data_IF_303254289981
#
_entry.id   IF_303254289981
#
_cell.length_a   1.000
_cell.length_b   1.000
_cell.length_c   1.000
_cell.angle_alpha   90.00
_cell.angle_beta   90.00
_cell.angle_gamma   90.00
#
_symmetry.space_group_name_H-M   'P 1'
#
loop_
_entity.id
_entity.type
_entity.pdbx_description
1 polymer ?
#
# COMPACT_ATOMS: atom_id res chain seq x y z
N UNK A 1 13.24 -47.95 13.88
CA UNK A 1 12.80 -46.65 13.45
C UNK A 1 13.19 -45.12 13.65
N UNK A 2 14.21 -45.39 14.91
CA UNK A 2 14.56 -43.57 15.26
C UNK A 2 15.14 -42.82 14.32
N UNK A 3 15.21 -43.09 13.35
CA UNK A 3 16.30 -41.86 12.73
C UNK A 3 15.20 -41.43 11.14
N UNK A 4 14.04 -42.03 11.12
CA UNK A 4 13.18 -41.65 10.73
C UNK A 4 12.25 -40.27 10.57
N UNK A 5 12.03 -40.07 11.74
CA UNK A 5 11.06 -39.00 12.74
C UNK A 5 11.71 -37.83 12.37
N UNK A 6 13.09 -37.33 12.49
CA UNK A 6 14.05 -36.15 12.51
C UNK A 6 14.01 -35.82 11.09
N UNK A 7 13.78 -36.89 10.05
CA UNK A 7 14.74 -36.84 8.49
C UNK A 7 13.16 -35.97 7.86
N UNK A 8 11.40 -36.74 8.78
CA UNK A 8 10.00 -36.25 8.14
C UNK A 8 9.99 -34.97 8.72
N UNK A 9 10.25 -34.45 9.85
CA UNK A 9 10.40 -33.27 10.80
C UNK A 9 10.62 -32.48 10.10
N UNK A 10 11.88 -32.78 9.23
CA UNK A 10 12.95 -31.82 8.48
C UNK A 10 12.33 -31.56 7.13
N UNK A 11 11.81 -32.40 6.43
CA UNK A 11 11.32 -32.97 4.59
C UNK A 11 10.02 -31.27 4.95
N UNK A 12 9.20 -32.02 5.90
CA UNK A 12 8.00 -31.38 6.08
C UNK A 12 8.22 -29.75 6.89
N UNK A 13 9.22 -29.60 7.82
CA UNK A 13 9.28 -28.08 8.25
C UNK A 13 10.24 -27.17 7.09
N UNK A 14 10.85 -27.95 6.17
CA UNK A 14 11.41 -27.53 4.74
C UNK A 14 9.88 -26.69 3.70
N UNK A 15 9.52 -27.99 3.41
CA UNK A 15 8.42 -27.65 2.27
C UNK A 15 7.10 -26.00 2.99
N UNK A 16 6.81 -26.32 4.56
CA UNK A 16 6.70 -25.27 5.01
C UNK A 16 7.36 -23.88 4.79
N UNK A 17 8.37 -23.81 5.37
CA UNK A 17 9.39 -22.24 5.34
C UNK A 17 9.14 -22.33 3.79
N UNK A 18 9.76 -23.19 2.99
CA UNK A 18 9.66 -22.83 0.95
C UNK A 18 8.51 -22.52 0.53
N UNK A 19 7.78 -22.91 0.99
CA UNK A 19 6.39 -22.24 0.76
C UNK A 19 6.00 -20.79 0.97
N UNK A 20 6.03 -20.85 2.53
CA UNK A 20 6.37 -19.36 3.34
C UNK A 20 7.16 -18.11 2.61
N UNK A 21 8.31 -18.61 2.29
CA UNK A 21 8.63 -17.47 1.38
C UNK A 21 8.73 -17.77 0.07
N UNK A 22 8.26 -18.52 -0.60
CA UNK A 22 7.29 -18.84 -1.98
C UNK A 22 6.17 -17.39 -2.09
N UNK A 23 5.38 -17.40 -0.90
CA UNK A 23 4.18 -16.55 -0.42
C UNK A 23 4.71 -15.06 -0.37
N UNK A 24 6.12 -14.76 0.33
CA UNK A 24 5.99 -13.76 0.78
C UNK A 24 7.10 -12.91 -0.30
N UNK A 25 7.44 -14.13 -1.17
CA UNK A 25 8.58 -13.29 -2.11
C UNK A 25 6.99 -12.86 -3.34
N UNK A 26 6.39 -13.81 -3.45
CA UNK A 26 5.00 -13.67 -4.64
C UNK A 26 3.98 -12.11 -4.46
N UNK A 27 4.16 -12.10 -2.98
CA UNK A 27 3.13 -11.36 -2.76
C UNK A 27 3.90 -9.29 -2.82
N UNK A 28 5.37 -9.49 -2.40
CA UNK A 28 6.27 -9.12 -2.67
C UNK A 28 6.19 -8.42 -4.17
N UNK A 29 6.21 -9.09 -4.95
CA UNK A 29 6.87 -8.92 -6.57
C UNK A 29 5.85 -8.69 -6.93
N UNK A 30 4.22 -8.76 -6.46
CA UNK A 30 3.05 -8.56 -6.84
C UNK A 30 2.43 -7.37 -6.56
N UNK A 31 2.67 -6.85 -5.18
CA UNK A 31 2.71 -5.42 -4.59
C UNK A 31 3.25 -4.77 -5.33
N UNK A 32 4.65 -4.49 -5.70
CA UNK A 32 5.56 -3.47 -6.24
C UNK A 32 4.67 -3.36 -8.01
N UNK A 33 4.28 -4.49 -8.47
CA UNK A 33 3.71 -4.54 -9.91
C UNK A 33 2.36 -3.72 -9.58
N UNK A 34 1.44 -3.97 -8.71
CA UNK A 34 0.63 -2.89 -8.28
C UNK A 34 0.21 -1.83 -8.53
N UNK A 35 1.59 -1.58 -7.62
CA UNK A 35 1.43 -0.04 -7.27
C UNK A 35 2.02 0.51 -8.28
N UNK A 36 2.75 0.15 -9.32
CA UNK A 36 3.35 0.77 -10.70
C UNK A 36 1.84 1.08 -11.18
N UNK A 37 1.13 -0.16 -11.95
CA UNK A 37 -0.31 0.27 -12.59
C UNK A 37 -1.19 0.95 -11.62
N UNK A 38 -1.61 0.62 -10.52
CA UNK A 38 -2.03 2.54 -9.92
C UNK A 38 -1.58 3.58 -9.68
N UNK A 39 -0.30 3.79 -10.01
CA UNK A 39 0.62 5.09 -9.91
C UNK A 39 0.54 5.84 -10.89
N UNK A 40 0.08 4.61 -12.51
CA UNK A 40 0.24 5.19 -13.57
C UNK A 40 -1.64 5.51 -13.98
N UNK A 41 -2.44 4.94 -13.65
CA UNK A 41 -4.06 5.18 -14.05
C UNK A 41 -4.16 6.49 -12.94
N UNK A 42 -3.25 6.46 -11.86
CA UNK A 42 -3.66 7.85 -11.27
C UNK A 42 -2.83 8.98 -11.61
N UNK A 43 -1.60 8.68 -12.31
CA UNK A 43 -1.16 9.75 -13.52
C UNK A 43 -2.30 10.17 -14.04
N UNK A 44 -2.48 8.87 -15.12
CA UNK A 44 -3.17 9.59 -16.41
C UNK A 44 -4.81 10.03 -15.79
N UNK A 45 -5.17 9.69 -14.79
CA UNK A 45 -6.83 10.35 -14.18
C UNK A 45 -6.65 12.25 -14.07
N UNK A 46 -5.32 12.25 -13.39
CA UNK A 46 -5.11 13.24 -13.01
C UNK A 46 -4.43 14.26 -14.07
N UNK A 47 -3.53 13.71 -15.04
CA UNK A 47 -2.71 14.26 -16.41
C UNK A 47 -4.54 14.58 -16.93
N UNK A 48 -5.65 14.22 -17.32
CA UNK A 48 -7.06 14.17 -17.71
C UNK A 48 -7.66 15.47 -17.26
N UNK A 49 -7.61 15.26 -15.60
CA UNK A 49 -7.95 16.54 -14.52
C UNK A 49 -7.14 17.77 -14.81
N UNK A 50 -6.37 17.63 -15.25
CA UNK A 50 -5.25 18.88 -15.24
C UNK A 50 -5.65 19.80 -16.68
N UNK A 51 -5.69 18.71 -17.81
CA UNK A 51 -6.57 18.95 -19.41
C UNK A 51 -7.63 20.30 -19.13
N UNK A 52 -8.55 19.14 -18.56
CA UNK A 52 -9.96 19.94 -18.06
C UNK A 52 -10.34 21.12 -17.54
N UNK A 53 -9.29 21.47 -16.81
CA UNK A 53 -8.57 22.53 -15.96
C UNK A 53 -8.68 23.86 -16.45
N UNK A 54 -7.37 23.53 -17.66
CA UNK A 54 -7.13 24.34 -18.60
C UNK A 54 -7.85 24.87 -19.55
N UNK A 55 -8.81 23.85 -19.97
CA UNK A 55 -9.76 24.47 -21.00
C UNK A 55 -10.83 24.69 -20.40
N UNK A 56 -10.95 24.81 -19.11
CA UNK A 56 -12.45 25.64 -18.60
C UNK A 56 -11.73 26.91 -18.51
N UNK A 57 -10.47 27.25 -18.00
CA UNK A 57 -9.83 28.51 -17.65
C UNK A 57 -9.54 28.86 -19.47
N UNK A 58 -9.05 28.62 -20.56
CA UNK A 58 -9.13 28.75 -22.05
C UNK A 58 -10.58 29.29 -22.43
N UNK A 59 -11.60 28.36 -22.12
CA UNK A 59 -13.44 28.95 -22.43
C UNK A 59 -13.67 30.01 -21.73
N UNK A 60 -13.00 30.88 -20.74
CA UNK A 60 -13.42 31.69 -19.70
C UNK A 60 -12.68 32.77 -20.28
N UNK A 61 -11.50 32.97 -21.35
CA UNK A 61 -10.80 33.96 -21.56
C UNK A 61 -9.04 33.71 -20.86
N UNK A 62 -9.14 33.11 -20.13
CA UNK A 62 -7.93 33.45 -18.95
C UNK A 62 -6.84 33.57 -19.59
N UNK A 63 -6.57 33.13 -21.13
CA UNK A 63 -5.41 32.92 -21.79
C UNK A 63 -4.29 32.72 -20.73
N UNK A 64 -2.70 33.02 -21.40
CA UNK A 64 -1.40 32.28 -20.65
C UNK A 64 -1.55 32.37 -19.31
N UNK A 65 -2.19 33.88 -18.55
CA UNK A 65 -1.96 34.14 -17.42
C UNK A 65 -2.89 33.23 -16.41
N UNK A 66 -3.85 32.78 -17.23
CA UNK A 66 -5.42 32.28 -16.59
C UNK A 66 -4.57 30.87 -16.22
N UNK A 67 -4.16 30.12 -17.37
CA UNK A 67 -4.06 28.66 -17.67
C UNK A 67 -2.44 28.61 -16.48
N UNK A 68 -1.00 29.65 -16.15
CA UNK A 68 -0.51 29.53 -15.36
C UNK A 68 -0.93 29.13 -14.03
N UNK A 69 -2.04 30.08 -13.51
CA UNK A 69 -2.87 30.42 -12.02
C UNK A 69 -3.75 28.86 -11.64
N UNK A 70 -3.86 28.26 -13.27
CA UNK A 70 -4.66 26.84 -12.98
C UNK A 70 -3.21 26.06 -12.59
N UNK A 71 -2.25 26.21 -13.41
CA UNK A 71 -1.17 25.20 -12.91
C UNK A 71 -0.59 25.55 -11.89
N UNK A 72 -0.55 26.91 -11.26
CA UNK A 72 -0.07 26.73 -10.08
C UNK A 72 -0.85 26.27 -8.43
N UNK A 73 -1.89 26.36 -9.07
CA UNK A 73 -2.84 26.12 -7.79
C UNK A 73 -2.87 24.10 -7.70
N UNK A 74 -3.27 23.65 -9.10
CA UNK A 74 -2.99 22.17 -9.33
C UNK A 74 -1.67 21.97 -8.62
N UNK A 75 -0.50 22.06 -8.90
CA UNK A 75 0.64 22.08 -7.86
C UNK A 75 0.56 22.42 -6.32
N UNK A 76 0.09 23.66 -6.10
CA UNK A 76 -0.25 24.00 -4.39
C UNK A 76 -1.27 22.56 -3.83
N UNK A 77 -2.18 22.05 -4.32
CA UNK A 77 -3.08 21.31 -4.02
C UNK A 77 -2.07 19.79 -3.74
N UNK A 78 -1.02 19.49 -3.84
CA UNK A 78 -0.32 18.52 -3.72
C UNK A 78 -0.52 17.23 -4.79
N UNK A 79 -1.32 17.61 -6.00
CA UNK A 79 -1.74 16.70 -6.94
C UNK A 79 -0.61 15.99 -7.76
N UNK A 80 0.82 17.21 -7.89
CA UNK A 80 1.31 17.10 -8.66
C UNK A 80 3.08 17.11 -8.15
N UNK A 81 3.70 16.33 -8.19
CA UNK A 81 5.79 17.45 -8.16
C UNK A 81 5.60 18.07 -9.04
N UNK A 82 5.53 17.73 -10.26
CA UNK A 82 5.92 18.96 -11.13
C UNK A 82 4.33 18.90 -12.67
N UNK A 83 3.90 19.86 -12.86
CA UNK A 83 3.07 19.43 -13.92
C UNK A 83 3.63 20.95 -15.12
N UNK A 84 3.65 20.45 -16.12
CA UNK A 84 4.24 21.22 -17.46
C UNK A 84 3.22 21.10 -18.36
N UNK A 85 3.37 21.94 -19.46
CA UNK A 85 2.32 22.55 -20.63
C UNK A 85 3.14 22.44 -21.57
N UNK A 86 3.42 21.88 -22.06
CA UNK A 86 4.79 21.81 -23.11
C UNK A 86 4.03 22.18 -24.98
N UNK A 87 4.04 23.53 -25.74
CA UNK A 87 3.02 24.31 -26.59
C UNK A 87 3.96 23.70 -27.81
N UNK A 88 2.87 23.25 -28.97
CA UNK A 88 2.70 21.84 -29.94
C UNK A 88 2.87 23.15 -31.17
N UNK A 89 3.47 23.38 -32.37
CA UNK A 89 3.81 23.79 -33.67
C UNK A 89 2.41 25.07 -33.51
N UNK A 90 1.41 24.43 -33.96
CA UNK A 90 0.28 25.23 -34.11
C UNK A 90 -0.29 26.41 -32.92
N UNK A 91 0.17 25.91 -31.79
CA UNK A 91 -0.22 27.26 -30.98
C UNK A 91 1.17 27.89 -30.89
N UNK A 92 2.17 27.35 -30.76
CA UNK A 92 3.79 28.35 -30.93
C UNK A 92 3.59 29.52 -31.75
N UNK A 93 2.78 29.14 -33.43
CA UNK A 93 2.75 30.21 -34.15
C UNK A 93 1.85 30.97 -34.22
N UNK A 94 0.94 30.57 -33.37
CA UNK A 94 -0.36 31.77 -33.02
C UNK A 94 0.29 32.90 -32.04
N UNK A 95 0.12 31.83 -30.82
CA UNK A 95 0.42 32.58 -29.70
C UNK A 95 1.95 32.66 -29.14
N UNK A 96 2.79 32.17 -29.97
CA UNK A 96 4.49 32.33 -29.38
C UNK A 96 4.36 31.30 -27.97
N UNK A 97 5.50 30.78 -27.84
CA UNK A 97 6.09 30.32 -26.39
C UNK A 97 6.92 31.04 -25.87
N UNK A 98 7.10 30.83 -24.10
CA UNK A 98 8.21 31.41 -23.68
C UNK A 98 8.79 29.92 -23.47
N UNK A 99 10.74 30.37 -22.53
CA UNK A 99 11.23 28.84 -22.77
C UNK A 99 10.64 27.98 -21.91
N UNK A 100 9.81 28.33 -21.02
CA UNK A 100 9.29 26.99 -20.29
C UNK A 100 8.72 25.95 -21.08
N UNK A 101 7.88 27.07 -22.03
CA UNK A 101 6.58 26.19 -22.76
C UNK A 101 6.89 25.19 -23.57
N UNK A 102 8.67 24.98 -24.02
CA UNK A 102 9.37 24.52 -25.12
C UNK A 102 9.69 23.21 -24.35
N UNK A 103 9.90 22.26 -25.46
CA UNK A 103 9.87 20.94 -25.21
C UNK A 103 11.50 21.01 -24.33
N UNK A 104 11.88 20.31 -22.81
CA UNK A 104 12.89 20.51 -22.60
C UNK A 104 13.89 19.07 -22.52
N UNK A 105 12.75 18.05 -22.91
CA UNK A 105 13.18 16.70 -23.09
C UNK A 105 13.29 15.87 -24.06
N UNK A 106 13.48 14.61 -24.41
CA UNK A 106 13.50 13.40 -25.37
C UNK A 106 12.08 13.07 -25.33
N UNK A 107 11.77 13.02 -23.96
CA UNK A 107 9.85 12.60 -23.42
C UNK A 107 9.04 13.14 -24.22
N UNK A 108 9.19 14.60 -23.95
CA UNK A 108 8.09 15.80 -24.53
C UNK A 108 8.25 16.14 -25.97
N UNK A 109 9.03 15.82 -26.52
CA UNK A 109 9.70 16.01 -28.16
C UNK A 109 8.77 14.60 -28.62
N UNK A 110 9.44 13.15 -28.04
CA UNK A 110 8.27 12.37 -28.46
C UNK A 110 7.33 12.48 -28.24
N UNK A 111 6.31 12.95 -27.03
CA UNK A 111 4.96 13.55 -27.20
C UNK A 111 4.43 14.07 -28.46
N UNK A 112 5.25 15.50 -27.99
CA UNK A 112 5.23 15.73 -29.84
C UNK A 112 5.24 15.09 -30.70
N UNK A 113 5.54 14.49 -31.27
CA UNK A 113 5.57 13.58 -32.30
C UNK A 113 4.09 12.58 -32.55
N UNK A 114 3.52 12.64 -31.32
CA UNK A 114 2.00 12.31 -31.04
C UNK A 114 2.13 10.91 -30.10
N UNK A 115 3.16 10.13 -29.55
CA UNK A 115 3.66 9.12 -28.76
C UNK A 115 2.84 9.08 -27.42
N UNK A 116 1.84 8.48 -27.06
CA UNK A 116 1.75 8.49 -25.15
C UNK A 116 3.29 7.73 -24.52
N UNK A 117 3.82 9.04 -24.12
CA UNK A 117 5.09 7.97 -23.16
C UNK A 117 5.02 7.95 -21.49
N UNK A 118 5.12 7.16 -20.96
CA UNK A 118 5.18 6.74 -19.63
C UNK A 118 6.11 5.75 -18.99
N UNK A 119 7.13 6.86 -18.07
CA UNK A 119 8.42 6.15 -16.93
C UNK A 119 7.79 6.44 -16.14
N UNK A 120 8.66 5.00 -15.31
CA UNK A 120 9.07 5.36 -13.89
C UNK A 120 9.93 5.20 -13.28
N UNK A 121 10.39 6.24 -12.20
CA UNK A 121 12.17 6.52 -11.85
C UNK A 121 11.84 6.17 -10.69
N UNK A 122 13.04 5.57 -10.16
CA UNK A 122 13.25 5.57 -8.36
C UNK A 122 13.69 7.50 -8.18
N UNK A 123 12.99 7.84 -7.03
CA UNK A 123 13.83 9.07 -6.58
C UNK A 123 13.69 9.26 -5.06
N UNK A 124 14.85 9.30 -4.58
CA UNK A 124 14.35 10.13 -2.87
C UNK A 124 14.17 8.70 -2.18
N UNK A 125 14.22 7.29 -2.86
CA UNK A 125 13.93 6.35 -2.27
C UNK A 125 12.25 5.70 -2.83
N UNK A 126 11.57 7.05 -3.25
CA UNK A 126 10.17 6.68 -3.80
C UNK A 126 9.68 6.52 -5.18
N UNK A 127 9.16 6.06 -5.87
CA UNK A 127 8.82 5.93 -7.39
C UNK A 127 8.30 7.50 -7.19
N UNK A 128 8.60 7.37 -8.72
CA UNK A 128 8.00 9.01 -9.66
C UNK A 128 6.93 8.71 -10.78
N UNK A 129 5.98 8.92 -11.06
CA UNK A 129 5.58 8.04 -12.05
C UNK A 129 5.59 9.63 -13.24
N UNK A 130 6.42 9.40 -14.05
CA UNK A 130 5.92 10.66 -14.88
C UNK A 130 5.16 10.13 -16.79
N UNK A 131 3.89 10.93 -16.88
CA UNK A 131 3.19 10.53 -17.38
C UNK A 131 2.87 12.05 -18.35
N UNK A 132 3.47 11.53 -19.94
CA UNK A 132 3.59 12.64 -20.96
C UNK A 132 2.76 12.32 -22.12
N UNK A 133 1.42 12.83 -22.13
CA UNK A 133 0.28 12.98 -23.17
C UNK A 133 0.17 14.18 -24.55
N UNK A 134 0.40 13.62 -25.46
CA UNK A 134 0.18 14.61 -26.40
C UNK A 134 -1.32 15.01 -26.19
N UNK A 135 -1.95 16.56 -26.88
CA UNK A 135 -2.87 16.68 -27.00
C UNK A 135 -3.17 16.54 -28.11
N UNK A 136 -3.85 16.20 -28.79
CA UNK A 136 -4.79 16.00 -29.71
C UNK A 136 -6.17 16.83 -30.10
N UNK A 137 -5.63 17.61 -31.06
CA UNK A 137 -7.17 18.67 -31.86
C UNK A 137 -8.35 17.76 -32.13
N UNK A 138 -9.36 18.50 -31.35
CA UNK A 138 -10.30 17.67 -31.41
C UNK A 138 -11.69 18.72 -31.91
N UNK A 139 -12.98 18.38 -32.43
CA UNK A 139 -13.54 19.65 -32.66
C UNK A 139 -13.46 20.55 -31.84
N UNK A 140 -13.32 20.87 -30.47
CA UNK A 140 -13.79 21.54 -29.34
C UNK A 140 -12.58 22.63 -29.17
N UNK A 141 -11.55 22.15 -30.26
CA UNK A 141 -10.27 23.25 -29.85
C UNK A 141 -10.39 24.12 -30.85
N UNK A 142 -10.96 23.89 -32.31
CA UNK A 142 -10.79 24.94 -32.95
C UNK A 142 -11.68 25.99 -33.11
N UNK A 143 -12.80 26.22 -32.14
CA UNK A 143 -12.68 27.22 -31.84
C UNK A 143 -11.90 28.65 -31.52
N UNK A 144 -10.86 28.22 -31.10
CA UNK A 144 -10.17 28.89 -30.22
C UNK A 144 -8.69 28.76 -30.60
N UNK A 145 -8.11 27.83 -31.47
CA UNK A 145 -6.94 26.92 -32.17
C UNK A 145 -7.40 26.68 -33.41
N UNK A 146 -6.58 27.69 -34.67
CA UNK A 146 -6.44 27.41 -35.82
C UNK A 146 -5.61 26.21 -35.64
N UNK A 147 -5.87 24.84 -35.98
CA UNK A 147 -5.31 23.69 -36.01
C UNK A 147 -5.85 22.63 -36.84
N UNK A 148 -5.54 21.79 -37.38
CA UNK A 148 -6.32 20.62 -38.40
C UNK A 148 -6.66 19.43 -37.33
N UNK A 149 -7.91 19.20 -37.14
CA UNK A 149 -8.23 17.87 -36.56
C UNK A 149 -7.52 16.63 -36.61
N UNK A 150 -6.67 16.14 -35.26
CA UNK A 150 -5.76 15.32 -35.10
C UNK A 150 -4.34 15.76 -35.33
N UNK A 151 -4.19 16.93 -35.32
CA UNK A 151 -2.82 17.57 -34.88
C UNK A 151 -2.46 18.12 -33.55
N UNK A 152 -1.05 17.91 -33.10
CA UNK A 152 -0.89 17.98 -31.89
C UNK A 152 -0.67 19.40 -31.16
N UNK A 153 -1.96 19.71 -30.76
CA UNK A 153 -1.56 21.46 -30.09
C UNK A 153 -0.40 21.74 -29.04
N UNK A 154 -0.54 20.22 -28.02
CA UNK A 154 0.72 20.58 -26.89
C UNK A 154 0.56 19.08 -26.66
N UNK A 155 1.40 19.31 -25.16
CA UNK A 155 2.09 18.43 -24.36
C UNK A 155 1.84 18.48 -23.20
N UNK A 156 0.53 17.99 -21.98
CA UNK A 156 1.08 17.38 -20.52
C UNK A 156 2.09 16.81 -20.17
N UNK A 157 3.19 17.48 -19.36
CA UNK A 157 3.83 16.43 -18.77
C UNK A 157 3.62 16.87 -17.18
N UNK A 158 3.34 15.45 -16.70
CA UNK A 158 2.80 15.49 -15.73
C UNK A 158 3.95 14.42 -14.74
N UNK A 159 4.26 14.97 -13.73
CA UNK A 159 5.49 14.01 -12.31
C UNK A 159 4.51 13.77 -11.42
N UNK A 160 4.42 12.75 -10.79
CA UNK A 160 3.52 12.50 -9.51
C UNK A 160 4.42 11.23 -8.85
N UNK A 161 4.89 12.00 -7.37
CA UNK A 161 5.20 11.17 -6.24
C UNK A 161 4.60 10.17 -5.99
N UNK A 162 5.16 8.86 -5.70
CA UNK A 162 4.04 7.74 -4.94
C UNK A 162 4.59 7.88 -3.41
N UNK A 163 5.14 9.33 -2.87
CA UNK A 163 5.25 8.99 -1.57
C UNK A 163 4.42 8.41 -0.77
N UNK A 164 3.17 9.36 -0.86
CA UNK A 164 1.89 9.12 -0.18
C UNK A 164 1.58 7.75 -0.38
N UNK A 165 1.70 7.12 -1.71
CA UNK A 165 0.65 6.08 -1.37
C UNK A 165 1.63 5.20 -0.67
N UNK A 166 3.01 4.90 -1.33
CA UNK A 166 4.10 3.96 -0.98
C UNK A 166 4.15 3.66 0.73
N UNK A 167 4.08 5.10 1.42
CA UNK A 167 4.02 5.35 2.73
C UNK A 167 2.83 4.83 3.64
N UNK A 168 1.56 4.72 2.98
CA UNK A 168 0.50 4.33 3.30
C UNK A 168 0.63 2.69 3.18
N UNK A 169 1.04 1.76 2.26
CA UNK A 169 1.21 0.38 1.55
C UNK A 169 2.27 0.25 2.72
N UNK A 170 3.24 0.39 2.65
CA UNK A 170 4.49 0.16 3.65
C UNK A 170 4.17 -0.18 5.10
N UNK A 171 2.89 0.90 5.64
CA UNK A 171 2.22 0.77 6.88
C UNK A 171 1.61 0.06 6.46
N UNK A 172 0.53 -0.68 6.25
CA UNK A 172 -0.21 -1.53 5.84
C UNK A 172 0.95 -3.29 5.41
N UNK A 173 1.72 -3.06 5.15
CA UNK A 173 2.48 -4.33 5.04
C UNK A 173 2.63 -4.54 5.76
N UNK A 174 3.91 -3.56 6.67
CA UNK A 174 4.47 -3.55 8.01
C UNK A 174 3.06 -4.31 8.77
N UNK A 175 1.89 -3.90 9.00
CA UNK A 175 0.92 -4.30 9.78
C UNK A 175 0.59 -5.86 9.52
N UNK A 176 1.02 -6.14 7.74
CA UNK A 176 0.65 -7.46 7.70
C UNK A 176 1.44 -8.81 8.04
N UNK A 177 2.79 -8.10 8.00
CA UNK A 177 4.22 -8.83 8.47
C UNK A 177 4.20 -8.80 9.76
N UNK A 178 3.83 -7.70 10.64
CA UNK A 178 3.73 -8.07 12.40
C UNK A 178 2.46 -9.28 12.52
N UNK A 179 1.24 -9.39 11.67
CA UNK A 179 0.85 -10.20 11.30
C UNK A 179 0.48 -11.85 11.71
N UNK A 180 1.63 -11.71 10.71
CA UNK A 180 2.42 -13.10 10.13
C UNK A 180 3.73 -13.38 10.25
N UNK A 181 4.42 -12.76 10.69
CA UNK A 181 5.81 -13.12 11.30
C UNK A 181 6.28 -12.20 12.71
N UNK A 182 5.26 -12.63 13.84
CA UNK A 182 5.70 -11.82 14.82
C UNK A 182 6.97 -11.32 15.04
N UNK A 183 7.17 -9.78 15.40
CA UNK A 183 7.96 -9.27 16.55
C UNK A 183 8.96 -8.81 15.63
N UNK A 184 9.50 -7.91 14.26
CA UNK A 184 10.58 -8.02 13.80
C UNK A 184 10.58 -6.51 13.30
N UNK A 185 9.50 -5.62 12.99
CA UNK A 185 10.01 -4.03 12.96
C UNK A 185 9.10 -3.37 14.15
N UNK A 186 9.60 -2.78 15.10
CA UNK A 186 8.99 -1.70 16.10
C UNK A 186 8.80 -0.35 15.46
N UNK A 187 8.27 0.18 14.16
CA UNK A 187 8.17 1.49 13.78
C UNK A 187 6.37 1.92 13.26
N UNK A 188 5.64 0.78 12.76
CA UNK A 188 4.46 0.89 12.17
C UNK A 188 3.20 1.66 12.84
N UNK A 189 3.49 1.32 14.70
CA UNK A 189 2.26 1.63 15.20
C UNK A 189 2.34 2.24 16.02
N UNK A 190 2.14 3.82 15.79
CA UNK A 190 1.90 4.39 16.54
C UNK A 190 0.39 4.41 17.39
N UNK A 191 0.44 4.08 18.43
CA UNK A 191 -1.38 3.83 19.30
C UNK A 191 -1.61 3.17 19.24
N UNK A 192 -1.86 2.17 18.72
CA UNK A 192 -1.88 0.37 19.56
C UNK A 192 -1.32 0.05 20.37
N UNK A 193 -1.55 -0.73 21.38
CA UNK A 193 -0.08 -0.84 22.36
C UNK A 193 0.46 -2.16 21.72
N UNK A 194 1.32 -1.71 20.63
CA UNK A 194 1.78 -2.75 19.54
C UNK A 194 2.32 -4.52 20.47
N UNK A 195 2.85 -3.93 21.94
CA UNK A 195 2.92 -4.99 22.89
C UNK A 195 1.88 -5.84 22.91
N UNK A 196 0.60 -4.76 22.90
CA UNK A 196 -0.80 -5.67 23.70
C UNK A 196 -1.49 -6.69 22.48
N UNK A 197 -1.68 -6.33 21.49
CA UNK A 197 -1.44 -6.72 20.14
C UNK A 197 -1.35 -8.16 19.70
N UNK A 198 0.86 -8.24 20.08
CA UNK A 198 1.08 -9.01 19.83
C UNK A 198 1.46 -9.73 20.85
N UNK A 199 1.29 -9.84 21.49
CA UNK A 199 0.86 -10.50 23.21
C UNK A 199 -0.59 -11.66 22.94
N UNK A 200 -1.33 -10.60 22.43
CA UNK A 200 -2.83 -11.43 22.20
C UNK A 200 -2.51 -12.42 20.83
N UNK A 201 -1.81 -11.91 19.89
CA UNK A 201 -2.01 -12.90 18.82
C UNK A 201 -0.47 -14.26 19.45
N UNK A 202 0.29 -13.88 19.98
CA UNK A 202 1.17 -15.23 20.51
C UNK A 202 0.66 -15.97 21.26
N UNK A 203 0.12 -15.70 22.31
CA UNK A 203 -0.58 -16.33 22.99
C UNK A 203 -2.04 -17.38 22.92
N UNK A 204 -2.82 -16.49 21.97
CA UNK A 204 -3.77 -17.68 20.87
C UNK A 204 -3.44 -18.52 20.16
N UNK A 205 -2.41 -17.93 20.09
CA UNK A 205 -1.17 -18.87 18.61
C UNK A 205 -0.64 -20.51 19.71
N UNK A 206 -0.24 -19.58 20.42
CA UNK A 206 0.83 -20.82 21.60
C UNK A 206 -0.39 -21.91 22.10
N UNK A 207 -2.04 -21.29 22.38
CA UNK A 207 -2.76 -21.97 23.16
C UNK A 207 -3.61 -23.42 22.05
N UNK A 208 -3.59 -22.80 20.44
CA UNK A 208 -3.99 -23.42 19.44
C UNK A 208 -2.99 -24.34 19.39
N UNK A 209 -1.70 -24.09 19.26
CA UNK A 209 -0.90 -25.17 19.08
C UNK A 209 -0.12 -26.19 19.97
N UNK A 210 -0.44 -26.19 21.17
CA UNK A 210 -0.84 -26.20 21.88
C UNK A 210 -2.02 -27.37 22.53
N UNK A 211 -2.95 -27.13 22.02
CA UNK A 211 -4.10 -27.86 22.05
C UNK A 211 -4.09 -29.04 21.25
N UNK A 212 -3.63 -28.21 19.85
CA UNK A 212 -3.35 -29.44 18.57
C UNK A 212 -1.93 -30.48 19.15
N UNK A 213 -0.73 -29.97 20.00
CA UNK A 213 -0.31 -31.11 20.19
C UNK A 213 -0.58 -32.21 21.17
N UNK A 214 -1.05 -31.66 22.38
CA UNK A 214 -2.17 -31.98 23.61
C UNK A 214 -2.87 -33.01 22.74
N UNK A 215 -3.75 -32.62 21.85
CA UNK A 215 -5.26 -34.00 21.41
C UNK A 215 -4.34 -35.25 20.52
N UNK A 216 -3.00 -34.91 19.77
CA UNK A 216 -2.36 -35.41 19.14
C UNK A 216 -1.63 -36.82 19.62
N UNK A 217 -0.87 -36.15 20.51
CA UNK A 217 -0.28 -37.12 21.81
C UNK A 217 -1.10 -37.62 22.53
N UNK A 218 -2.71 -37.72 22.96
CA UNK A 218 -3.62 -38.02 23.62
C UNK A 218 -3.78 -39.54 22.45
N UNK A 219 -4.20 -39.24 21.45
CA UNK A 219 -4.19 -40.12 20.14
C UNK A 219 -3.27 -41.34 20.25
N UNK A 220 -2.13 -41.18 19.82
CA UNK A 220 -1.46 -41.60 19.94
C UNK A 220 -1.04 -42.61 21.16
N UNK A 221 -1.17 -41.90 22.19
CA UNK A 221 -1.43 -42.82 23.41
C UNK A 221 -2.36 -43.40 23.76
N UNK A 222 -3.43 -43.14 23.34
CA UNK A 222 -4.77 -43.87 23.54
C UNK A 222 -4.96 -44.81 22.69
N UNK A 223 -4.23 -44.84 20.81
CA UNK A 223 -4.09 -46.01 20.35
C UNK A 223 -3.04 -47.21 20.64
N UNK A 224 -2.17 -46.56 20.87
CA UNK A 224 -1.15 -47.78 21.57
C UNK A 224 -1.40 -48.57 22.56
N UNK A 225 -2.23 -47.66 23.42
CA UNK A 225 -2.18 -48.74 25.21
C UNK A 225 -3.28 -49.71 24.96
N UNK A 226 -4.74 -49.27 23.59
CA UNK A 226 -5.64 -49.71 23.83
C UNK A 226 -5.38 -50.66 22.91
N UNK A 227 -4.68 -50.56 21.28
CA UNK A 227 -4.26 -51.88 20.28
C UNK A 227 -3.14 -52.66 20.53
N UNK A 228 -1.54 -52.29 20.85
CA UNK A 228 -0.74 -53.00 20.91
C UNK A 228 -0.36 -53.37 22.79
N UNK A 229 -1.18 -52.74 23.42
CA UNK A 229 -0.97 -53.06 24.77
C UNK A 229 -2.04 -53.55 25.43
N UNK A 230 -3.40 -54.07 24.66
CA UNK A 230 -4.71 -54.51 24.96
C UNK A 230 -5.50 -54.03 26.30
N UNK A 231 -4.59 -53.13 26.86
CA UNK A 231 -5.34 -52.12 28.18
C UNK A 231 -7.19 -51.66 27.55
N UNK A 232 -7.79 -52.16 28.75
CA UNK A 232 -9.35 -51.62 28.90
C UNK A 232 -9.86 -50.36 28.31
N UNK A 233 -10.26 -49.84 27.34
CA UNK A 233 -11.17 -48.66 27.31
C UNK A 233 -10.98 -47.36 28.23
N UNK A 234 -11.86 -48.28 29.32
CA UNK A 234 -12.03 -47.08 30.48
C UNK A 234 -10.45 -47.10 31.64
N UNK A 235 -10.02 -47.79 31.19
CA UNK A 235 -8.38 -47.79 32.35
C UNK A 235 -7.64 -46.78 31.54
N UNK A 236 -7.57 -46.78 30.28
CA UNK A 236 -6.41 -45.90 29.20
C UNK A 236 -6.97 -44.61 29.48
N UNK A 237 -8.90 -44.38 29.36
CA UNK A 237 -9.26 -43.33 29.72
C UNK A 237 -8.84 -42.11 30.52
N UNK A 238 -9.54 -42.72 31.56
CA UNK A 238 -9.11 -42.43 33.43
C UNK A 238 -7.86 -41.76 33.90
N UNK A 239 -6.88 -42.97 33.69
CA UNK A 239 -5.78 -42.42 34.50
C UNK A 239 -4.79 -42.28 33.39
N UNK A 240 -4.64 -42.84 32.28
CA UNK A 240 -3.61 -42.13 31.06
C UNK A 240 -3.75 -40.84 30.42
N UNK A 241 -4.73 -40.84 29.94
CA UNK A 241 -5.67 -39.29 28.93
C UNK A 241 -5.76 -39.07 29.55
N UNK A 242 -6.65 -38.62 30.78
CA UNK A 242 -6.67 -37.21 31.91
C UNK A 242 -5.96 -36.10 32.30
N UNK A 243 -4.64 -36.75 32.35
CA UNK A 243 -3.13 -35.84 32.18
C UNK A 243 -3.55 -35.23 30.70
N UNK A 244 -3.29 -35.36 29.46
CA UNK A 244 -3.82 -34.63 28.04
C UNK A 244 -4.74 -33.74 28.07
N UNK A 245 -6.02 -34.45 28.82
CA UNK A 245 -7.35 -33.61 28.92
C UNK A 245 -7.02 -32.67 29.20
N UNK A 246 -6.30 -32.69 30.48
CA UNK A 246 -6.10 -31.19 31.61
C UNK A 246 -4.80 -30.29 30.75
N UNK A 247 -4.25 -30.58 30.13
CA UNK A 247 -3.30 -30.16 29.00
C UNK A 247 -3.86 -29.39 28.17
N UNK A 248 -4.80 -30.17 27.70
CA UNK A 248 -5.90 -29.45 26.71
C UNK A 248 -6.56 -28.34 27.19
N UNK A 249 -7.23 -28.49 28.00
CA UNK A 249 -8.17 -27.16 28.88
C UNK A 249 -7.42 -25.83 29.22
N UNK A 250 -5.87 -26.60 29.77
CA UNK A 250 -4.96 -24.96 30.00
C UNK A 250 -4.58 -24.24 28.71
N UNK A 251 -4.31 -25.41 27.37
CA UNK A 251 -4.26 -24.33 26.49
C UNK A 251 -5.74 -23.41 25.70
N UNK A 252 -6.54 -24.12 25.97
CA UNK A 252 -7.95 -23.48 25.95
C UNK A 252 -8.26 -22.52 26.76
N UNK A 253 -7.96 -22.59 27.76
CA UNK A 253 -8.23 -21.43 28.24
C UNK A 253 -7.00 -19.97 28.09
N UNK A 254 -5.78 -20.57 27.79
CA UNK A 254 -4.65 -19.44 27.16
C UNK A 254 -5.37 -18.81 25.70
N UNK A 255 -5.82 -19.62 24.91
CA UNK A 255 -6.63 -19.67 23.40
C UNK A 255 -7.43 -18.39 23.83
N UNK A 256 -8.38 -19.13 24.41
CA UNK A 256 -9.73 -17.77 24.95
C UNK A 256 -9.10 -16.45 25.76
N UNK A 257 -8.17 -16.48 26.65
CA UNK A 257 -7.22 -15.47 27.31
C UNK A 257 -6.91 -14.15 25.75
N UNK A 258 -6.01 -14.91 25.35
CA UNK A 258 -6.00 -14.40 23.68
C UNK A 258 -6.89 -13.59 23.09
N UNK A 259 -8.12 -14.11 23.39
CA UNK A 259 -9.17 -14.08 22.26
C UNK A 259 -9.98 -12.87 23.09
N UNK A 260 -10.08 -12.89 24.06
CA UNK A 260 -10.56 -11.78 24.91
C UNK A 260 -9.54 -10.42 24.81
N UNK A 261 -8.32 -11.11 25.40
CA UNK A 261 -7.60 -9.75 25.09
C UNK A 261 -7.76 -9.02 23.64
N UNK A 262 -7.35 -9.84 22.44
CA UNK A 262 -8.20 -9.30 21.82
C UNK A 262 -9.50 -8.12 21.00
N UNK A 263 -10.13 -8.35 21.77
CA UNK A 263 -11.70 -8.39 21.84
C UNK A 263 -11.36 -6.53 22.74
N UNK A 264 -10.56 -7.40 23.98
CA UNK A 264 -10.53 -5.57 24.56
C UNK A 264 -9.42 -4.59 23.75
N UNK A 265 -9.08 -4.58 23.18
CA UNK A 265 -7.65 -3.72 22.30
C UNK A 265 -8.98 -3.24 21.14
N UNK A 266 -9.69 -3.69 20.44
CA UNK A 266 -10.46 -3.99 19.21
C UNK A 266 -11.89 -2.48 20.11
N UNK A 267 -12.10 -2.86 20.80
CA UNK A 267 -13.50 -2.44 21.71
C UNK A 267 -12.59 -1.12 21.95
N UNK A 268 -11.71 -0.64 23.02
CA UNK A 268 -11.17 0.24 23.34
C UNK A 268 -10.45 1.01 22.54
N UNK A 269 -10.55 0.78 21.18
CA UNK A 269 -10.00 1.60 19.94
C UNK A 269 -12.09 2.73 19.24
N UNK A 270 -12.85 1.89 19.70
CA UNK A 270 -14.10 2.42 19.57
C UNK A 270 -14.77 3.29 19.90
N UNK A 271 -14.02 3.53 20.95
CA UNK A 271 -14.59 4.62 22.01
C UNK A 271 -13.71 5.69 22.16
N UNK A 272 -12.17 5.69 21.38
CA UNK A 272 -11.44 7.30 21.24
C UNK A 272 -11.52 7.80 19.93
N UNK A 273 -12.80 8.59 19.99
CA UNK A 273 -12.62 9.84 18.84
C UNK A 273 -12.51 11.06 20.39
N UNK A 274 -11.72 12.07 19.88
CA UNK A 274 -11.46 12.54 18.39
C UNK A 274 -9.61 12.63 19.31
N UNK A 275 -8.82 12.92 17.84
CA UNK A 275 -7.28 13.78 18.11
C UNK A 275 -8.17 15.41 18.08
N UNK A 276 -8.03 15.94 19.54
CA UNK A 276 -8.10 17.45 19.76
C UNK A 276 -7.08 18.05 18.80
N UNK A 277 -7.97 18.53 18.22
CA UNK A 277 -7.23 19.95 17.51
C UNK A 277 -6.64 20.39 18.02
N UNK A 278 -5.29 20.73 18.05
CA UNK A 278 -4.39 21.89 19.12
C UNK A 278 -3.45 22.20 17.53
N UNK A 279 -2.76 23.31 17.02
CA UNK A 279 -3.94 24.55 17.15
C UNK A 279 -3.55 24.83 15.96
N UNK A 280 -4.33 25.95 15.25
CA UNK A 280 -3.87 27.28 14.23
C UNK A 280 -2.91 28.05 14.91
N UNK A 281 -1.68 28.70 15.06
CA UNK A 281 -1.33 29.39 15.22
C UNK A 281 -1.16 30.02 14.34
N UNK A 282 -1.76 31.36 14.48
CA UNK A 282 -2.04 32.50 13.37
C UNK A 282 -0.43 33.26 13.19
N UNK A 283 -0.02 33.47 12.07
CA UNK A 283 0.68 33.67 12.07
C UNK A 283 1.30 35.11 12.32
N UNK A 284 2.58 35.35 13.12
CA UNK A 284 3.16 36.66 13.67
C UNK A 284 2.81 37.76 12.45
N UNK A 285 2.06 39.04 13.32
CA UNK A 285 2.03 39.94 12.61
C UNK A 285 3.17 40.95 12.00
N UNK A 286 2.73 41.91 10.29
CA UNK A 286 3.88 42.25 10.09
C UNK A 286 4.32 43.74 11.24
N UNK A 287 5.78 43.62 11.03
CA UNK A 287 6.85 44.47 12.14
C UNK A 287 6.24 45.93 11.59
N UNK A 288 5.75 46.95 12.04
CA UNK A 288 5.00 48.48 11.84
C UNK A 288 6.98 48.74 11.83
N UNK A 289 7.29 49.48 10.20
CA UNK A 289 8.06 50.27 9.74
C UNK A 289 7.85 51.66 10.86
N UNK A 290 8.80 52.15 11.35
CA UNK A 290 9.03 53.44 11.77
C UNK A 290 9.81 54.15 10.55
#
# INVERSE_FOLDING_TARGET
>A
MKGLYPKIMVLVGGVFAITGIAILAFVYVSESRQIEREGLVRAETLNRMAFEALFASMRQGGGREGNRQVIARLQEVGAFTELRVVKGDPVVRQFGAELEELPRDELERRALAGEEVREVRWQDGYRVVRYVTPLRVGAECQPCHQARIGAINGVISTEISLREYESALRRRRDVLLLTLGGGLLKNAVGRMNAVRGLAAFWTTTAGVVGMVISLTVAGIVQTYLERMVGLEFMVVKTEYLRFWFVWRLIFGVLTVAGVLLYTWDFMSFGLGAEPRRAGHQPAPAPAGSE
#
